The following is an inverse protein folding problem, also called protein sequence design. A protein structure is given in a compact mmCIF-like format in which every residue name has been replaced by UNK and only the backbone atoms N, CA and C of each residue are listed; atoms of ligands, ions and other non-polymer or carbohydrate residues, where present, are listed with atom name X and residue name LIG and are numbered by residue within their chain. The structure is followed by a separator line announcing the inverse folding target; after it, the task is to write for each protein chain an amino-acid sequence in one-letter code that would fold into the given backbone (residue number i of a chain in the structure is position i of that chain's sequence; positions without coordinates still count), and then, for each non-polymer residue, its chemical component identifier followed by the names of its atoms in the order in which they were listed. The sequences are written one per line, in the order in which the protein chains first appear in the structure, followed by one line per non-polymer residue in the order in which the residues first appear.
data_IF_772013140640
#
_entry.id   IF_772013140640
#
_cell.length_a   1.000
_cell.length_b   1.000
_cell.length_c   1.000
_cell.angle_alpha   90.00
_cell.angle_beta   90.00
_cell.angle_gamma   90.00
#
_symmetry.space_group_name_H-M   'P 1'
#
loop_
_entity.id
_entity.type
_entity.pdbx_description
1 polymer ?
#
# COMPACT_ATOMS: atom_id res chain seq x y z
N UNK A 1 23.33 17.15 64.10
CA UNK A 1 24.87 17.51 62.54
C UNK A 1 25.51 16.56 62.08
N UNK A 2 25.20 16.43 60.92
CA UNK A 2 25.65 17.04 60.03
C UNK A 2 25.26 16.64 58.93
N UNK A 3 24.39 17.20 58.14
CA UNK A 3 24.03 15.99 56.57
C UNK A 3 24.76 16.68 55.14
N UNK A 4 25.67 15.74 54.85
CA UNK A 4 26.58 16.25 53.28
C UNK A 4 26.04 16.07 52.40
N UNK A 5 25.78 17.39 51.63
CA UNK A 5 24.84 17.35 50.59
C UNK A 5 26.29 17.49 49.69
N UNK A 6 26.51 16.35 49.08
CA UNK A 6 27.49 16.21 47.48
C UNK A 6 26.69 16.86 46.45
N UNK A 7 26.91 18.03 46.26
CA UNK A 7 26.78 18.72 44.93
C UNK A 7 27.60 17.96 43.64
N UNK A 8 26.97 16.83 43.39
CA UNK A 8 27.58 16.79 41.80
C UNK A 8 27.13 17.63 40.20
N UNK A 9 28.09 17.79 40.28
CA UNK A 9 27.79 19.23 38.62
C UNK A 9 28.11 18.32 37.62
N UNK A 10 27.01 17.84 37.18
CA UNK A 10 26.74 17.44 35.86
C UNK A 10 26.90 18.48 34.83
N UNK A 11 28.16 18.15 34.38
CA UNK A 11 28.41 18.72 33.05
C UNK A 11 27.79 18.23 31.40
N UNK A 12 26.76 19.26 31.17
CA UNK A 12 25.79 18.94 30.00
C UNK A 12 26.83 19.37 28.74
N UNK A 13 27.23 18.17 28.20
CA UNK A 13 27.88 18.11 26.63
C UNK A 13 26.86 18.23 25.76
N UNK A 14 26.70 19.17 25.21
CA UNK A 14 25.62 18.90 24.16
C UNK A 14 26.24 17.88 22.78
N UNK A 15 25.32 16.81 22.81
CA UNK A 15 25.19 15.95 21.71
C UNK A 15 25.82 16.60 20.23
N UNK A 16 26.09 17.15 19.81
CA UNK A 16 25.73 17.51 18.22
C UNK A 16 25.15 16.49 17.29
N UNK A 17 24.63 16.17 17.25
CA UNK A 17 23.93 15.54 16.07
C UNK A 17 24.11 15.68 14.89
N UNK A 18 25.03 14.54 14.21
CA UNK A 18 25.19 15.00 12.87
C UNK A 18 24.53 14.41 12.32
N UNK A 19 23.80 15.29 11.26
CA UNK A 19 23.19 14.55 10.27
C UNK A 19 23.71 13.93 9.26
N UNK A 20 22.71 12.51 8.80
CA UNK A 20 23.88 12.00 8.33
C UNK A 20 23.86 12.42 6.54
N UNK A 21 24.59 12.34 6.36
CA UNK A 21 24.74 13.20 4.51
C UNK A 21 24.26 11.87 4.02
N UNK A 22 23.15 12.06 3.37
CA UNK A 22 22.52 11.70 2.29
C UNK A 22 23.63 11.84 0.91
N UNK A 23 24.45 10.98 0.30
CA UNK A 23 24.97 10.68 -0.65
C UNK A 23 23.97 11.82 -1.97
N UNK A 24 24.29 12.82 -2.20
CA UNK A 24 23.62 13.45 -3.35
C UNK A 24 24.39 12.42 -4.63
N UNK A 25 23.39 12.09 -4.74
CA UNK A 25 23.73 11.31 -6.28
C UNK A 25 23.26 12.09 -7.00
N UNK A 26 24.31 12.90 -7.40
CA UNK A 26 24.13 13.45 -8.83
C UNK A 26 24.48 12.87 -9.82
N UNK A 27 22.88 12.66 -10.22
CA UNK A 27 22.95 12.32 -12.10
C UNK A 27 23.01 13.21 -12.50
N UNK A 28 24.02 12.72 -13.48
CA UNK A 28 24.51 13.46 -14.51
C UNK A 28 23.57 13.49 -15.50
N UNK A 29 22.78 14.86 -15.39
CA UNK A 29 21.61 14.71 -16.83
C UNK A 29 22.83 14.79 -17.75
N UNK A 30 22.85 14.35 -18.62
CA UNK A 30 23.73 14.10 -19.73
C UNK A 30 21.93 14.22 -20.77
N UNK A 31 21.93 15.33 -21.39
CA UNK A 31 20.75 15.20 -22.27
C UNK A 31 20.25 14.67 -23.49
N UNK A 32 20.33 13.08 -23.22
CA UNK A 32 18.93 12.60 -24.45
C UNK A 32 17.31 12.82 -23.86
N UNK A 33 17.16 13.29 -25.13
CA UNK A 33 15.80 13.26 -25.64
C UNK A 33 14.96 11.62 -25.48
N UNK A 34 15.22 11.54 -23.42
CA UNK A 34 14.33 10.29 -23.64
C UNK A 34 13.10 10.19 -23.11
N UNK A 35 12.22 10.81 -23.79
CA UNK A 35 10.74 10.38 -23.93
C UNK A 35 10.60 9.39 -23.12
N UNK A 36 9.85 9.11 -21.72
CA UNK A 36 9.09 8.07 -21.08
C UNK A 36 8.72 7.42 -21.74
N UNK A 37 8.85 6.04 -22.04
CA UNK A 37 8.11 5.32 -22.85
C UNK A 37 6.42 5.43 -22.54
N UNK A 38 5.89 6.02 -23.48
CA UNK A 38 4.04 5.99 -23.13
C UNK A 38 4.07 5.04 -22.89
N UNK A 39 2.99 5.55 -21.31
CA UNK A 39 2.26 3.60 -21.07
C UNK A 39 1.63 3.40 -22.14
N UNK A 40 1.40 2.05 -22.08
CA UNK A 40 0.71 1.59 -23.67
C UNK A 40 -0.94 2.04 -22.81
N UNK A 41 -1.10 2.65 -24.17
CA UNK A 41 -2.79 3.98 -24.04
C UNK A 41 -3.35 2.62 -24.47
N UNK A 42 -4.14 1.86 -23.27
CA UNK A 42 -5.46 0.59 -23.21
C UNK A 42 -6.72 1.35 -23.00
N UNK A 43 -7.59 1.22 -23.78
CA UNK A 43 -8.94 1.66 -23.74
C UNK A 43 -9.25 0.76 -21.90
N UNK A 44 -10.00 1.31 -21.00
CA UNK A 44 -10.50 0.98 -19.73
C UNK A 44 -12.21 1.05 -19.55
N UNK A 45 -12.79 1.37 -20.94
CA UNK A 45 -14.37 2.03 -20.98
C UNK A 45 -15.23 0.47 -20.68
N UNK A 46 -14.69 -0.69 -21.07
CA UNK A 46 -15.05 -2.15 -21.14
C UNK A 46 -14.67 -2.82 -20.21
N UNK A 47 -13.78 -2.25 -19.39
CA UNK A 47 -12.58 -3.08 -18.36
C UNK A 47 -14.05 -2.66 -16.85
N UNK A 48 -14.20 -4.07 -16.69
CA UNK A 48 -15.45 -4.13 -15.50
C UNK A 48 -14.97 -5.03 -14.61
N UNK A 49 -14.84 -4.75 -12.67
CA UNK A 49 -14.37 -5.44 -12.09
C UNK A 49 -15.02 -7.01 -11.69
N UNK A 50 -14.20 -7.59 -11.28
CA UNK A 50 -14.66 -9.09 -10.47
C UNK A 50 -15.83 -8.57 -9.86
N UNK A 51 -17.25 -9.85 -9.73
CA UNK A 51 -18.11 -9.79 -9.37
C UNK A 51 -18.38 -9.83 -7.63
N UNK A 52 -18.29 -8.61 -7.27
CA UNK A 52 -18.81 -8.85 -5.59
C UNK A 52 -20.27 -8.71 -4.77
N UNK A 53 -20.06 -8.89 -3.69
CA UNK A 53 -21.43 -7.69 -3.15
C UNK A 53 -21.14 -5.99 -2.47
N UNK A 54 -19.45 -5.44 -3.38
CA UNK A 54 -19.28 -4.26 -2.64
C UNK A 54 -20.06 -3.53 -3.23
N UNK A 55 -20.55 -2.29 -3.47
CA UNK A 55 -21.25 -1.28 -4.07
C UNK A 55 -20.49 -0.78 -5.24
N UNK A 56 -21.05 -0.68 -6.26
CA UNK A 56 -20.45 0.08 -7.72
C UNK A 56 -19.58 0.87 -7.53
N UNK A 57 -18.62 1.60 -8.29
CA UNK A 57 -18.09 2.83 -8.92
C UNK A 57 -19.40 3.46 -9.30
N UNK A 58 -20.23 4.17 -8.82
CA UNK A 58 -21.41 5.13 -9.25
C UNK A 58 -20.57 6.32 -9.88
N UNK A 59 -21.23 6.31 -11.16
CA UNK A 59 -20.50 7.92 -11.67
C UNK A 59 -18.97 8.33 -11.39
N UNK A 60 -18.13 7.50 -11.77
CA UNK A 60 -16.85 7.53 -12.09
C UNK A 60 -16.29 6.89 -13.02
N UNK A 61 -15.62 6.77 -13.13
CA UNK A 61 -14.68 6.14 -14.36
C UNK A 61 -13.30 5.52 -13.90
N UNK A 62 -13.31 4.40 -14.89
CA UNK A 62 -11.82 3.99 -14.34
C UNK A 62 -10.67 4.40 -15.08
N UNK A 63 -9.75 4.67 -14.36
CA UNK A 63 -8.72 5.21 -14.90
C UNK A 63 -7.32 4.46 -14.24
N UNK A 64 -7.20 3.75 -13.61
CA UNK A 64 -6.18 2.35 -13.76
C UNK A 64 -6.62 1.68 -12.76
N UNK A 65 -6.12 0.22 -13.31
CA UNK A 65 -5.78 -0.79 -12.87
C UNK A 65 -4.43 -1.07 -12.39
N UNK A 66 -4.25 -1.11 -10.85
CA UNK A 66 -2.66 -1.20 -10.64
C UNK A 66 -2.68 -2.90 -10.14
N UNK A 67 -2.01 -3.62 -10.05
CA UNK A 67 -1.03 -4.54 -9.11
C UNK A 67 -0.35 -4.09 -7.99
N UNK A 68 -0.78 -4.27 -6.74
CA UNK A 68 -0.02 -4.25 -5.94
C UNK A 68 0.56 -5.52 -5.34
N UNK A 69 1.44 -5.67 -4.79
CA UNK A 69 2.80 -6.63 -5.06
C UNK A 69 3.67 -6.11 -3.36
N UNK A 70 3.29 -6.86 -2.20
CA UNK A 70 4.30 -6.71 -1.06
C UNK A 70 3.56 -7.39 0.08
N UNK A 71 3.13 -6.73 1.33
CA UNK A 71 3.14 -7.24 2.48
C UNK A 71 1.71 -6.44 3.23
N UNK A 72 1.02 -8.00 3.76
CA UNK A 72 0.16 -7.21 5.40
C UNK A 72 0.82 -7.54 6.51
N UNK A 73 0.96 -6.48 7.09
CA UNK A 73 1.59 -6.31 8.68
C UNK A 73 0.67 -6.49 9.58
N UNK A 74 1.01 -7.34 10.68
CA UNK A 74 0.32 -7.58 11.85
C UNK A 74 1.14 -7.13 13.03
N UNK A 75 0.18 -6.55 14.27
CA UNK A 75 0.99 -7.02 15.34
C UNK A 75 0.69 -7.55 16.62
N UNK A 76 1.30 -8.27 17.57
CA UNK A 76 1.16 -9.20 18.33
C UNK A 76 0.80 -8.27 19.60
N UNK A 77 -0.40 -9.03 21.04
CA UNK A 77 -0.29 -8.56 21.87
C UNK A 77 0.38 -9.62 23.00
N UNK A 78 0.32 -10.66 22.55
CA UNK A 78 0.85 -12.00 23.54
C UNK A 78 1.31 -13.06 22.35
N UNK A 79 1.56 -14.27 22.77
CA UNK A 79 1.62 -15.78 21.68
C UNK A 79 0.53 -16.38 21.87
N UNK A 80 -0.90 -15.79 22.56
CA UNK A 80 -2.03 -16.59 22.13
C UNK A 80 -3.40 -15.70 21.79
N UNK A 81 -3.05 -14.21 21.58
CA UNK A 81 -3.83 -13.48 20.83
C UNK A 81 -4.27 -13.37 18.85
N UNK A 82 -5.14 -13.32 18.87
CA UNK A 82 -4.69 -12.95 16.94
C UNK A 82 -4.29 -11.98 17.03
N UNK A 83 -3.15 -11.94 15.60
CA UNK A 83 -2.57 -10.90 15.31
C UNK A 83 -3.49 -9.81 14.65
N UNK A 84 -3.39 -8.35 15.24
CA UNK A 84 -4.02 -7.28 14.97
C UNK A 84 -3.47 -6.48 13.47
N UNK A 85 -4.10 -6.19 12.86
CA UNK A 85 -4.01 -5.33 11.48
C UNK A 85 -3.36 -4.34 11.91
N UNK A 86 -2.06 -3.75 11.00
CA UNK A 86 -1.67 -2.70 11.41
C UNK A 86 -1.08 -1.58 10.14
N UNK A 87 -1.28 -2.55 9.25
CA UNK A 87 -1.20 -1.75 7.45
C UNK A 87 -0.68 -2.98 6.63
N UNK A 88 -0.13 -2.16 5.09
CA UNK A 88 0.22 -2.79 4.46
C UNK A 88 1.36 -2.00 3.84
N UNK A 89 2.38 -2.75 2.79
CA UNK A 89 3.36 -2.21 2.26
C UNK A 89 3.37 -2.93 0.70
N UNK A 90 3.05 -1.99 -0.23
CA UNK A 90 3.41 -2.68 -1.73
C UNK A 90 3.37 -1.33 -2.77
N UNK A 91 4.36 -2.00 -3.60
CA UNK A 91 4.83 -1.56 -4.85
C UNK A 91 3.50 -1.77 -6.03
N UNK A 92 3.70 -0.81 -6.80
CA UNK A 92 1.98 -0.74 -7.97
C UNK A 92 2.58 -1.14 -8.93
N UNK A 93 2.32 -1.56 -9.72
CA UNK A 93 2.91 -1.83 -11.50
C UNK A 93 1.24 -1.73 -11.97
N UNK A 94 1.91 -1.07 -13.12
CA UNK A 94 0.53 -0.62 -14.42
C UNK A 94 0.30 -1.94 -14.72
N UNK A 95 -1.05 -2.55 -14.12
CA UNK A 95 -2.06 -3.59 -15.10
C UNK A 95 -2.85 -3.64 -15.81
N UNK A 96 -3.48 -2.36 -16.32
CA UNK A 96 -4.03 -1.90 -17.44
C UNK A 96 -4.42 -2.54 -18.12
N UNK A 97 -3.65 -2.67 -19.37
CA UNK A 97 -3.38 -3.19 -20.45
C UNK A 97 -3.65 -4.90 -20.22
N UNK A 98 -2.92 -5.18 -19.73
CA UNK A 98 -2.70 -6.78 -19.06
C UNK A 98 -4.60 -6.81 -19.01
N UNK A 99 -5.47 -6.02 -18.01
CA UNK A 99 -6.70 -6.62 -17.93
C UNK A 99 -7.54 -5.76 -19.05
N UNK A 100 -7.29 -4.85 -19.91
CA UNK A 100 -7.93 -4.56 -20.90
C UNK A 100 -8.00 -5.78 -21.79
N UNK A 101 -7.36 -6.21 -22.30
CA UNK A 101 -6.82 -7.80 -22.75
C UNK A 101 -7.63 -9.04 -22.32
N UNK A 102 -7.41 -8.88 -21.46
CA UNK A 102 -8.33 -10.46 -20.42
C UNK A 102 -9.37 -9.51 -19.14
N UNK A 103 -10.46 -9.53 -19.73
CA UNK A 103 -10.79 -8.55 -18.48
C UNK A 103 -11.60 -9.39 -17.03
N UNK A 104 -11.10 -11.03 -16.95
CA UNK A 104 -11.25 -11.94 -15.94
C UNK A 104 -9.85 -12.34 -15.48
N UNK A 105 -8.90 -11.61 -15.75
CA UNK A 105 -7.56 -11.98 -15.22
C UNK A 105 -7.66 -11.86 -13.88
N UNK A 106 -7.11 -12.87 -12.54
CA UNK A 106 -6.99 -12.87 -11.55
C UNK A 106 -5.49 -12.18 -11.43
N UNK A 107 -4.89 -12.08 -10.30
CA UNK A 107 -3.51 -11.44 -10.02
C UNK A 107 -2.23 -12.55 -10.86
N UNK A 108 -2.35 -13.56 -10.55
CA UNK A 108 -1.66 -14.26 -11.24
C UNK A 108 -1.45 -14.77 -11.99
N UNK A 109 -2.61 -14.15 -13.14
CA UNK A 109 -3.07 -14.19 -14.67
C UNK A 109 -2.41 -12.98 -15.26
N UNK A 110 -2.27 -11.93 -14.58
CA UNK A 110 -2.10 -10.56 -15.26
C UNK A 110 -0.57 -10.71 -15.95
N UNK A 111 -0.26 -11.64 -16.46
CA UNK A 111 0.87 -12.13 -17.68
C UNK A 111 1.74 -10.76 -18.09
N UNK A 112 1.99 -10.23 -18.90
CA UNK A 112 2.61 -8.97 -19.45
C UNK A 112 3.11 -7.76 -18.79
N UNK A 113 2.50 -7.76 -17.60
CA UNK A 113 3.16 -6.57 -16.40
C UNK A 113 4.29 -6.35 -17.00
N UNK A 114 4.48 -5.29 -16.91
CA UNK A 114 6.21 -4.78 -16.66
C UNK A 114 6.64 -4.83 -15.25
N UNK A 115 6.85 -5.28 -14.37
CA UNK A 115 6.47 -5.22 -12.77
C UNK A 115 8.71 -4.72 -12.63
N UNK A 116 9.42 -4.20 -13.60
CA UNK A 116 10.61 -3.62 -13.24
C UNK A 116 10.48 -1.92 -13.59
N UNK A 117 9.06 -1.43 -13.55
CA UNK A 117 9.10 -0.29 -13.84
C UNK A 117 7.91 -0.22 -12.62
N UNK A 118 7.73 0.13 -11.26
CA UNK A 118 6.91 0.68 -10.52
C UNK A 118 6.45 1.71 -10.62
N UNK A 119 5.09 2.28 -10.78
CA UNK A 119 4.30 3.41 -10.90
C UNK A 119 3.66 4.13 -9.62
N UNK A 120 4.10 3.59 -8.27
CA UNK A 120 4.16 4.07 -6.90
C UNK A 120 3.73 2.96 -5.65
N UNK A 121 3.43 3.51 -4.97
CA UNK A 121 3.50 2.97 -3.89
C UNK A 121 2.19 3.32 -2.82
N UNK A 122 1.80 1.94 -2.64
CA UNK A 122 0.31 1.91 -1.31
C UNK A 122 0.88 1.39 0.44
N UNK A 123 0.99 2.55 1.33
CA UNK A 123 1.19 2.65 2.20
C UNK A 123 0.20 2.48 3.20
N UNK A 124 0.50 2.69 4.62
CA UNK A 124 -0.65 3.33 5.46
C UNK A 124 0.23 4.19 6.28
N UNK A 125 -0.67 5.30 6.48
CA UNK A 125 0.25 6.73 7.33
C UNK A 125 -0.18 6.30 9.07
N UNK A 126 -1.10 5.91 9.40
CA UNK A 126 -1.47 5.33 10.91
C UNK A 126 -2.31 4.30 10.13
N UNK A 127 -2.35 3.66 11.67
CA UNK A 127 -2.96 1.99 11.28
C UNK A 127 -4.66 1.84 10.76
N UNK A 128 -4.83 2.94 10.25
CA UNK A 128 -6.35 3.02 9.82
C UNK A 128 -6.65 3.56 8.30
N UNK A 129 -5.39 4.32 8.14
CA UNK A 129 -5.46 5.15 6.63
C UNK A 129 -4.54 4.68 5.80
N UNK A 130 -5.18 3.99 4.78
CA UNK A 130 -4.55 3.70 3.54
C UNK A 130 -4.24 5.00 2.48
N UNK A 131 -2.79 5.16 2.26
CA UNK A 131 -2.32 6.06 1.27
C UNK A 131 -1.82 5.08 -0.28
N UNK A 132 -2.15 5.66 -1.41
CA UNK A 132 -1.78 5.71 -2.75
C UNK A 132 -1.02 6.73 -3.45
N UNK A 133 0.33 6.44 -3.29
CA UNK A 133 1.10 7.79 -4.01
C UNK A 133 1.12 6.92 -5.40
N UNK A 134 0.68 7.62 -6.24
CA UNK A 134 0.72 6.35 -8.05
C UNK A 134 1.33 7.98 -8.84
N UNK A 135 2.24 8.18 -9.20
CA UNK A 135 2.86 8.93 -10.22
C UNK A 135 1.45 9.47 -11.41
N UNK A 136 1.31 10.34 -11.63
CA UNK A 136 0.61 11.01 -12.57
C UNK A 136 -0.94 11.44 -11.89
N UNK A 137 -1.07 10.41 -10.41
CA UNK A 137 -2.77 10.38 -10.18
C UNK A 137 -2.38 11.15 -9.00
N UNK A 138 -1.14 11.29 -7.96
CA UNK A 138 -0.86 11.79 -7.05
C UNK A 138 -1.32 11.14 -5.83
N UNK A 139 -1.23 12.36 -4.48
CA UNK A 139 -1.33 11.07 -3.08
C UNK A 139 -2.83 10.74 -2.80
N UNK A 140 -3.30 10.03 -2.83
CA UNK A 140 -4.86 9.55 -1.91
C UNK A 140 -4.66 9.21 -0.83
N UNK A 141 -5.39 9.47 0.26
CA UNK A 141 -5.40 8.97 1.80
C UNK A 141 -6.96 8.61 1.28
N UNK A 142 -7.23 7.40 1.95
CA UNK A 142 -8.57 6.40 1.74
C UNK A 142 -8.89 6.06 3.30
N UNK A 143 -10.22 5.93 3.45
CA UNK A 143 -11.29 5.02 4.47
C UNK A 143 -11.59 3.91 3.71
N UNK A 144 -11.60 3.03 4.61
CA UNK A 144 -12.39 1.98 4.53
C UNK A 144 -13.86 1.78 4.54
N UNK A 145 -14.36 1.82 3.33
CA UNK A 145 -16.10 1.76 3.86
C UNK A 145 -16.98 0.50 3.54
N UNK A 146 -16.40 -0.38 2.81
CA UNK A 146 -16.90 -1.54 2.69
C UNK A 146 -15.95 -2.87 2.69
N UNK A 147 -16.25 -3.97 3.01
CA UNK A 147 -15.22 -5.08 3.13
C UNK A 147 -16.65 -6.02 2.73
N UNK A 148 -15.57 -7.48 1.81
CA UNK A 148 -16.53 -8.70 1.22
C UNK A 148 -14.86 -9.57 1.25
N UNK A 149 -15.31 -11.05 1.77
CA UNK A 149 -14.75 -11.99 1.86
C UNK A 149 -14.30 -12.03 0.25
N UNK A 150 -12.76 -12.62 0.12
CA UNK A 150 -12.35 -12.56 -0.71
C UNK A 150 -12.92 -14.43 -1.61
N UNK A 151 -13.11 -14.50 -2.62
CA UNK A 151 -13.38 -16.45 -3.24
C UNK A 151 -12.85 -17.27 -2.58
N UNK A 152 -11.42 -17.08 -1.89
CA UNK A 152 -10.70 -17.94 -1.04
C UNK A 152 -10.55 -17.24 0.75
N UNK A 153 -11.46 -17.28 1.19
CA UNK A 153 -11.36 -16.70 2.32
C UNK A 153 -10.37 -17.19 3.33
N UNK A 154 -9.74 -17.98 3.21
CA UNK A 154 -9.02 -18.86 4.16
C UNK A 154 -7.27 -18.33 4.02
N UNK A 155 -7.32 -18.12 2.82
CA UNK A 155 -5.75 -17.67 2.48
C UNK A 155 -5.73 -16.18 1.88
N UNK A 156 -6.54 -16.06 1.32
CA UNK A 156 -6.50 -14.44 0.76
C UNK A 156 -7.56 -13.57 1.38
N UNK A 157 -6.90 -12.35 1.73
CA UNK A 157 -7.26 -10.59 2.65
C UNK A 157 -8.87 -10.64 2.15
N UNK A 158 -9.39 -10.24 2.82
CA UNK A 158 -10.93 -9.26 2.37
C UNK A 158 -10.62 -8.50 1.53
N UNK A 159 -11.74 -8.30 0.26
CA UNK A 159 -11.87 -7.33 -0.84
C UNK A 159 -12.17 -6.33 0.24
N UNK A 160 -11.77 -4.96 -0.23
CA UNK A 160 -11.74 -3.88 0.15
C UNK A 160 -12.41 -2.73 -0.70
N UNK A 161 -13.57 -2.03 -0.42
CA UNK A 161 -13.94 -0.70 -1.09
C UNK A 161 -13.35 0.78 -0.43
N UNK A 162 -12.44 1.44 -0.73
CA UNK A 162 -12.04 2.39 -0.06
C UNK A 162 -12.66 3.71 -0.61
N UNK A 163 -12.72 4.84 0.04
CA UNK A 163 -13.45 6.55 -0.18
C UNK A 163 -11.94 7.08 0.13
N UNK A 164 -11.73 8.13 -0.73
CA UNK A 164 -11.16 9.23 -0.41
C UNK A 164 -11.46 10.26 0.69
N UNK A 165 -10.51 10.74 1.33
CA UNK A 165 -10.58 11.55 1.99
C UNK A 165 -10.34 12.90 2.07
N UNK A 166 -10.62 13.98 2.28
CA UNK A 166 -10.76 15.43 1.85
C UNK A 166 -9.00 15.30 2.61
N UNK A 167 -8.51 15.40 3.49
CA UNK A 167 -7.44 15.69 4.04
C UNK A 167 -6.32 14.62 3.30
N UNK A 168 -5.16 14.86 2.81
CA UNK A 168 -4.09 13.88 2.00
C UNK A 168 -4.35 13.49 0.94
N UNK A 169 -5.14 14.02 0.27
CA UNK A 169 -5.97 13.04 -1.02
C UNK A 169 -5.42 14.98 -2.11
N UNK A 170 -4.38 15.11 -3.12
CA UNK A 170 -3.98 15.44 -4.03
C UNK A 170 -4.75 15.71 -5.34
N UNK A 171 -4.80 14.47 -5.59
CA UNK A 171 -5.68 14.49 -6.63
C UNK A 171 -7.18 14.35 -6.98
N UNK A 172 -7.51 13.40 -8.33
CA UNK A 172 -8.75 13.71 -8.71
C UNK A 172 -9.17 12.32 -8.57
N UNK A 173 -8.95 11.24 -8.00
CA UNK A 173 -9.11 9.65 -7.16
C UNK A 173 -10.53 9.99 -5.95
N UNK A 174 -11.36 9.55 -6.47
CA UNK A 174 -12.80 9.64 -5.29
C UNK A 174 -12.67 7.80 -4.49
N UNK A 175 -12.42 6.75 -5.34
CA UNK A 175 -12.25 5.35 -4.86
C UNK A 175 -11.29 4.63 -5.34
N UNK A 176 -10.75 3.65 -4.42
CA UNK A 176 -10.23 2.98 -4.72
C UNK A 176 -10.72 1.08 -4.01
N UNK A 177 -10.66 0.29 -4.85
CA UNK A 177 -11.37 -0.97 -4.57
C UNK A 177 -9.76 -1.90 -4.66
N UNK A 178 -9.54 -2.94 -3.73
CA UNK A 178 -9.16 -3.83 -3.23
C UNK A 178 -9.70 -4.67 -3.48
N UNK A 179 -9.60 -6.11 -4.71
CA UNK A 179 -9.92 -6.89 -5.60
C UNK A 179 -8.85 -8.21 -5.73
N UNK A 180 -9.08 -9.30 -5.89
CA UNK A 180 -8.60 -10.19 -6.54
C UNK A 180 -7.40 -10.76 -5.48
N UNK A 181 -7.28 -10.50 -4.44
CA UNK A 181 -6.40 -10.60 -3.06
C UNK A 181 -6.09 -12.05 -3.45
N UNK A 182 -5.01 -12.46 -3.19
CA UNK A 182 -3.80 -13.40 -3.18
C UNK A 182 -2.79 -13.45 -1.93
N UNK A 183 -2.93 -14.20 -0.89
CA UNK A 183 -2.04 -14.61 0.49
C UNK A 183 -2.70 -12.95 1.04
N UNK A 184 -1.45 -13.04 1.91
CA UNK A 184 -1.77 -11.28 3.00
C UNK A 184 -2.73 -12.35 4.11
N UNK A 185 -2.80 -13.36 4.81
CA UNK A 185 -4.04 -13.89 5.78
C UNK A 185 -3.11 -13.87 7.35
N UNK A 186 -2.98 -13.60 8.27
CA UNK A 186 -2.63 -13.59 9.12
C UNK A 186 -2.77 -14.99 9.73
N UNK A 187 -1.93 -15.48 10.58
CA UNK A 187 -1.77 -16.72 11.48
C UNK A 187 -3.15 -16.69 12.23
N UNK A 188 -3.78 -17.65 12.56
CA UNK A 188 -5.08 -17.70 13.94
C UNK A 188 -4.09 -16.97 15.20
N UNK A 189 -3.06 -17.21 15.57
CA UNK A 189 -2.59 -16.67 16.67
C UNK A 189 -0.98 -16.41 16.79
N UNK A 190 -0.61 -15.31 17.44
CA UNK A 190 0.85 -15.26 17.47
C UNK A 190 1.86 -16.15 18.39
N UNK A 191 1.62 -17.22 18.13
CA UNK A 191 2.28 -17.86 18.65
C UNK A 191 3.67 -17.73 18.22
N UNK A 192 4.65 -17.99 19.27
CA UNK A 192 6.05 -17.91 18.78
C UNK A 192 6.11 -16.57 19.01
N UNK A 193 5.34 -15.02 18.88
CA UNK A 193 5.95 -13.98 18.99
C UNK A 193 5.40 -13.15 20.41
N UNK A 194 6.49 -12.67 20.42
CA UNK A 194 6.44 -11.68 21.39
C UNK A 194 5.56 -10.31 21.25
N UNK A 195 5.06 -9.70 22.98
CA UNK A 195 4.48 -8.87 22.68
C UNK A 195 5.00 -7.53 21.77
N UNK A 196 4.42 -6.97 20.53
CA UNK A 196 4.87 -5.94 20.09
C UNK A 196 5.82 -6.37 18.79
N UNK A 197 5.76 -7.58 18.62
CA UNK A 197 6.10 -8.51 17.51
C UNK A 197 5.49 -8.14 16.13
N UNK A 198 6.37 -7.77 15.26
CA UNK A 198 5.32 -7.64 13.78
C UNK A 198 5.69 -9.06 12.76
N UNK A 199 4.13 -9.54 12.22
CA UNK A 199 4.29 -10.84 11.35
C UNK A 199 3.83 -9.66 10.05
N UNK A 200 4.61 -10.51 9.20
CA UNK A 200 4.71 -9.55 8.14
C UNK A 200 3.99 -10.81 6.87
N UNK A 201 3.12 -10.70 6.16
CA UNK A 201 2.84 -11.60 5.43
C UNK A 201 2.85 -11.03 3.87
N UNK A 202 3.68 -12.15 3.18
CA UNK A 202 2.79 -11.74 1.58
C UNK A 202 1.60 -11.61 1.19
N UNK A 203 1.32 -10.64 0.03
CA UNK A 203 0.44 -10.54 -0.50
C UNK A 203 0.20 -9.84 -1.71
N UNK A 204 -0.87 -9.99 -2.54
CA UNK A 204 -0.78 -9.29 -3.97
C UNK A 204 -2.13 -8.72 -4.12
N UNK A 205 -2.82 -7.70 -4.67
CA UNK A 205 -4.38 -7.23 -5.08
C UNK A 205 -4.07 -6.82 -6.20
N UNK A 206 -5.18 -6.86 -6.90
CA UNK A 206 -5.79 -5.89 -7.85
C UNK A 206 -6.21 -4.58 -7.21
N UNK A 207 -5.73 -3.67 -8.03
CA UNK A 207 -6.24 -1.91 -7.39
C UNK A 207 -6.54 -0.96 -8.17
N UNK A 208 -8.25 -1.22 -8.33
CA UNK A 208 -8.74 -0.85 -8.79
C UNK A 208 -9.32 0.91 -8.69
N UNK A 209 -8.60 1.91 -9.72
CA UNK A 209 -8.77 3.57 -9.33
C UNK A 209 -10.05 4.05 -9.85
N UNK A 210 -10.71 5.22 -9.64
CA UNK A 210 -11.67 6.03 -9.96
C UNK A 210 -11.71 6.65 -9.84
N UNK A 211 -11.71 8.03 -10.50
CA UNK A 211 -12.04 9.45 -10.45
C UNK A 211 -13.43 9.95 -11.19
#
# INVERSE_FOLDING_TARGET
MHASLFLTAIALIPFAVAAPRHPSFHSRRDGENTSAPAAPTCDLGNVQQPASVLAPPTGLQLVLVALGKGTQNYTCADPTAAPAAIGALAQLYNASCALAGNPSASTTSLGSIDESASIGEHFFVDNTTPDFDIFGLGNTQLKKVQDASAPKPDSDVKWLRLQAQAQGTTGGVKMIYRLNTVGGVAPATCAGQAAGDVITVDYEAQYWVYA
#
